data_IF_392045249093
#
_entry.id   IF_392045249093
#
_cell.length_a   1.000
_cell.length_b   1.000
_cell.length_c   1.000
_cell.angle_alpha   90.00
_cell.angle_beta   90.00
_cell.angle_gamma   90.00
#
_symmetry.space_group_name_H-M   'P 1'
#
loop_
_entity.id
_entity.type
_entity.pdbx_description
1 polymer ?
#
# COMPACT_ATOMS: atom_id res chain seq x y z
N UNK A 1 -8.99 -0.88 -2.33
CA UNK A 1 -9.05 -1.01 -0.94
C UNK A 1 -7.81 0.30 -0.72
N UNK A 2 -8.45 0.64 0.20
CA UNK A 2 -7.01 1.81 1.35
C UNK A 2 -6.28 1.47 2.53
N UNK A 3 -5.33 1.33 2.68
CA UNK A 3 -4.59 0.86 4.08
C UNK A 3 -4.08 2.04 4.27
N UNK A 4 -3.83 2.32 5.52
CA UNK A 4 -3.05 3.76 6.55
C UNK A 4 -2.46 2.63 7.17
N UNK A 5 -0.84 2.73 7.03
CA UNK A 5 0.54 2.64 7.66
C UNK A 5 1.13 3.95 8.65
N UNK A 6 2.03 3.66 9.11
CA UNK A 6 3.01 4.61 10.27
C UNK A 6 4.19 4.77 9.15
N UNK A 7 4.37 5.94 9.03
CA UNK A 7 5.27 6.28 8.23
C UNK A 7 6.80 5.82 8.66
N UNK A 8 7.70 5.24 8.20
CA UNK A 8 9.23 4.45 8.60
C UNK A 8 8.84 3.29 8.75
N UNK A 9 7.37 2.44 8.90
CA UNK A 9 7.25 1.33 9.25
C UNK A 9 7.44 0.38 8.12
N UNK A 10 8.20 -0.78 8.10
CA UNK A 10 8.36 -1.84 7.35
C UNK A 10 7.01 -1.97 6.50
N UNK A 11 6.23 -1.84 6.23
CA UNK A 11 5.05 -2.16 5.59
C UNK A 11 4.80 -0.85 4.79
N UNK A 12 4.96 0.10 5.52
CA UNK A 12 5.14 1.69 4.18
C UNK A 12 6.77 1.37 3.31
N UNK A 13 7.58 1.08 3.70
CA UNK A 13 8.64 0.22 2.76
C UNK A 13 8.05 0.08 1.95
N UNK A 14 7.67 -1.56 2.11
CA UNK A 14 7.53 -2.64 1.37
C UNK A 14 6.25 -2.18 0.14
N UNK A 15 5.13 -0.99 0.86
CA UNK A 15 4.57 -0.76 -0.37
C UNK A 15 4.67 0.30 -0.97
N UNK A 16 6.01 1.35 -0.82
CA UNK A 16 6.91 2.67 -1.62
C UNK A 16 7.59 1.42 -2.65
N UNK A 17 8.13 0.65 -2.53
CA UNK A 17 9.01 -0.80 -3.33
C UNK A 17 8.40 -1.40 -3.95
N UNK A 18 6.82 -1.94 -3.58
CA UNK A 18 5.83 -2.25 -4.42
C UNK A 18 5.30 -1.39 -5.43
N UNK A 19 5.17 0.03 -5.04
CA UNK A 19 4.83 1.16 -6.24
C UNK A 19 5.86 1.14 -7.00
N UNK A 20 7.16 1.57 -6.68
CA UNK A 20 8.10 1.99 -7.17
C UNK A 20 8.46 0.72 -8.27
N UNK A 21 8.33 -0.55 -8.14
CA UNK A 21 8.71 -2.16 -8.84
C UNK A 21 7.67 -2.16 -9.37
N UNK A 22 6.45 -1.89 -9.27
CA UNK A 22 5.42 -2.36 -10.08
C UNK A 22 5.16 -3.65 -9.67
N UNK A 23 5.67 -4.39 -8.59
CA UNK A 23 5.51 -5.43 -7.82
C UNK A 23 3.83 -5.84 -6.96
N UNK A 24 4.11 -7.13 -7.03
CA UNK A 24 2.61 -7.76 -6.41
C UNK A 24 2.84 -7.26 -4.98
N UNK A 25 2.12 -6.47 -4.12
CA UNK A 25 1.96 -6.37 -2.72
C UNK A 25 0.96 -7.45 -2.07
N UNK A 26 1.46 -8.05 -1.20
CA UNK A 26 0.32 -8.87 -0.23
C UNK A 26 -0.03 -8.35 0.68
N UNK A 27 -0.97 -8.50 0.92
CA UNK A 27 -2.29 -7.95 2.39
C UNK A 27 -3.54 -8.87 2.73
N UNK A 28 -3.27 -9.07 3.85
CA UNK A 28 -3.99 -10.66 4.55
C UNK A 28 -4.23 -11.75 3.36
N UNK A 29 -3.36 -12.57 2.84
CA UNK A 29 -3.51 -13.08 1.97
C UNK A 29 -4.15 -13.12 0.60
N UNK A 30 -3.98 -11.90 0.24
CA UNK A 30 -4.56 -11.47 -1.13
C UNK A 30 -3.66 -10.50 -1.82
N UNK A 31 -3.33 -10.97 -3.02
CA UNK A 31 -2.37 -10.00 -3.76
C UNK A 31 -3.15 -8.79 -4.68
N UNK A 32 -2.58 -7.48 -4.24
CA UNK A 32 -2.79 -5.88 -4.71
C UNK A 32 -1.35 -5.25 -5.70
N UNK A 33 -1.82 -4.58 -6.51
CA UNK A 33 -1.01 -3.81 -7.07
C UNK A 33 -1.23 -2.25 -5.76
N UNK A 34 -0.23 -1.47 -5.82
CA UNK A 34 -0.12 -0.39 -5.24
C UNK A 34 -0.24 0.57 -6.42
N UNK A 35 -1.85 1.19 -6.48
CA UNK A 35 -1.72 2.25 -7.13
C UNK A 35 -1.02 3.78 -6.93
N UNK A 36 -0.87 4.01 -6.04
CA UNK A 36 -0.89 5.21 -5.45
C UNK A 36 -0.59 5.25 -4.02
N UNK A 37 0.05 6.07 -3.50
CA UNK A 37 1.01 6.17 -1.87
C UNK A 37 0.47 7.68 -1.94
N UNK A 38 -0.29 8.37 -1.10
CA UNK A 38 -0.16 9.66 -0.54
C UNK A 38 -0.13 9.47 1.15
N UNK A 39 0.45 10.73 1.29
CA UNK A 39 1.02 11.04 2.98
C UNK A 39 -0.26 12.13 3.56
N UNK A 40 -0.86 11.51 4.46
CA UNK A 40 -2.12 12.03 5.44
C UNK A 40 -1.15 13.02 6.69
N UNK A 41 -1.81 13.41 7.27
CA UNK A 41 -1.38 14.32 8.40
C UNK A 41 0.35 14.78 8.65
N UNK A 42 0.67 15.69 9.49
CA UNK A 42 2.01 16.44 9.80
C UNK A 42 2.40 16.21 11.27
N UNK A 43 3.62 15.88 10.93
CA UNK A 43 4.68 15.75 12.32
C UNK A 43 4.25 13.67 12.51
N UNK A 44 4.18 13.69 14.09
CA UNK A 44 4.30 12.29 14.98
C UNK A 44 2.91 11.73 14.25
N UNK A 45 1.81 12.25 14.08
CA UNK A 45 0.27 11.71 13.45
C UNK A 45 0.62 11.46 12.07
N UNK A 46 1.69 11.66 11.03
CA UNK A 46 1.58 11.58 9.99
C UNK A 46 1.64 9.90 9.35
N UNK A 47 0.60 9.66 8.52
CA UNK A 47 0.22 8.00 7.65
C UNK A 47 0.58 8.33 6.63
N UNK A 48 0.62 6.96 6.07
CA UNK A 48 1.04 6.61 4.52
C UNK A 48 -0.11 6.44 4.40
N UNK A 49 -0.90 6.05 3.18
CA UNK A 49 -2.24 5.82 2.66
C UNK A 49 -1.55 5.14 1.47
N UNK A 50 -1.98 4.17 1.37
CA UNK A 50 -1.34 3.39 0.01
C UNK A 50 -2.79 3.11 -0.46
N UNK A 51 -3.05 3.32 -1.76
CA UNK A 51 -4.41 2.65 -2.68
C UNK A 51 -4.40 0.96 -3.52
N UNK A 52 -4.71 0.60 -2.78
CA UNK A 52 -4.56 -1.30 -3.26
C UNK A 52 -5.59 -1.15 -4.25
N UNK A 53 -5.23 -2.04 -5.74
CA UNK A 53 -6.39 -2.65 -6.43
C UNK A 53 -5.50 -4.37 -6.49
N UNK A 54 -6.37 -4.92 -6.00
CA UNK A 54 -6.63 -6.65 -6.57
C UNK A 54 -5.71 -6.84 -7.87
N UNK A 55 -4.75 -7.49 -7.37
CA UNK A 55 -3.69 -8.02 -8.71
C UNK A 55 -4.76 -9.11 -9.55
N UNK A 56 -5.27 -10.05 -8.85
CA UNK A 56 -6.39 -10.41 -9.83
C UNK A 56 -7.89 -10.31 -9.34
N UNK A 57 -8.51 -9.93 -9.97
CA UNK A 57 -10.04 -9.91 -10.26
C UNK A 57 -10.33 -11.58 -10.08
N UNK A 58 -11.40 -11.91 -9.16
CA UNK A 58 -11.52 -13.38 -8.67
C UNK A 58 -12.98 -13.29 -9.70
N UNK A 59 -12.40 -14.20 -10.88
CA UNK A 59 -13.34 -14.35 -12.38
C UNK A 59 -14.07 -15.28 -11.66
N UNK A 60 -15.63 -15.29 -11.32
CA UNK A 60 -16.51 -15.27 -10.68
C UNK A 60 -16.97 -16.50 -11.70
#
# INVERSE_FOLDING_TARGET
MKIRMLPKSKAADAAEISFKRNLIFEHNGKAYFVKSLSKIGTGPDSRLVAELEPAFNPIH
#
